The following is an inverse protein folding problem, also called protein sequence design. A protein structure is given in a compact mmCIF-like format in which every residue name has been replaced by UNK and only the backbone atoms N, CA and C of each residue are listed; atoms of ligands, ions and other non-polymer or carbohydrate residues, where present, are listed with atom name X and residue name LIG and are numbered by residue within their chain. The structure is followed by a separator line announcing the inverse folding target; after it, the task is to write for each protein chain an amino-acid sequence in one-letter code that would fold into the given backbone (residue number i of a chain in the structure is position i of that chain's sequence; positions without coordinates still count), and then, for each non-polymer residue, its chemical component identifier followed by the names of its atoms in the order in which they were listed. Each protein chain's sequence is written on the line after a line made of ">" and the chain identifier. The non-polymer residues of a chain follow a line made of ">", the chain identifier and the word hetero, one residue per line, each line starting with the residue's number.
data_IF_371282372173
#
_entry.id   IF_371282372173
#
_cell.length_a   1.000
_cell.length_b   1.000
_cell.length_c   1.000
_cell.angle_alpha   90.00
_cell.angle_beta   90.00
_cell.angle_gamma   90.00
#
_symmetry.space_group_name_H-M   'P 1'
#
loop_
_entity.id
_entity.type
_entity.pdbx_description
1 polymer ?
#
# COMPACT_ATOMS: atom_id res chain seq x y z
N UNK A 1 1.82 -100.40 52.24
CA UNK A 1 1.23 -100.47 50.78
C UNK A 1 1.79 -98.81 49.72
N UNK A 2 2.69 -99.05 48.68
CA UNK A 2 1.96 -99.78 47.61
C UNK A 2 1.22 -99.49 46.64
N UNK A 3 0.86 -99.16 45.92
CA UNK A 3 1.78 -99.47 44.44
C UNK A 3 1.16 -98.05 43.59
N UNK A 4 2.59 -97.00 43.02
CA UNK A 4 2.38 -97.10 41.46
C UNK A 4 1.73 -96.70 40.75
N UNK A 5 1.37 -96.61 39.63
CA UNK A 5 2.57 -95.60 39.09
C UNK A 5 2.20 -94.92 37.61
N UNK A 6 2.59 -94.00 37.22
CA UNK A 6 3.30 -93.35 35.94
C UNK A 6 2.48 -93.83 34.54
N UNK A 7 1.73 -92.47 34.23
CA UNK A 7 2.83 -92.19 32.90
C UNK A 7 2.64 -90.75 32.05
N UNK A 8 3.09 -90.25 31.74
CA UNK A 8 3.57 -89.79 30.70
C UNK A 8 2.36 -88.55 29.50
N UNK A 9 2.73 -87.04 29.44
CA UNK A 9 3.17 -86.49 28.27
C UNK A 9 1.78 -86.19 28.04
N UNK A 10 1.58 -84.86 27.62
CA UNK A 10 2.13 -83.91 26.63
C UNK A 10 1.89 -82.64 26.55
N UNK A 11 2.99 -81.63 26.43
CA UNK A 11 3.01 -80.20 25.84
C UNK A 11 2.14 -80.00 24.92
N UNK A 12 1.66 -78.99 24.72
CA UNK A 12 0.86 -77.94 23.49
C UNK A 12 0.22 -77.11 23.73
N UNK A 13 0.61 -75.50 23.14
CA UNK A 13 0.01 -74.47 22.74
C UNK A 13 -1.53 -74.52 22.72
N UNK A 14 -1.80 -73.14 22.78
CA UNK A 14 -2.30 -71.92 21.73
C UNK A 14 -3.65 -71.79 21.99
N UNK A 15 -4.64 -70.59 22.41
CA UNK A 15 -5.32 -69.82 21.31
C UNK A 15 -6.47 -69.72 22.03
N UNK A 16 -6.87 -68.16 21.96
CA UNK A 16 -8.16 -67.78 21.92
C UNK A 16 -9.65 -68.06 22.64
N UNK A 17 -10.24 -67.90 23.64
CA UNK A 17 -11.11 -67.59 24.25
C UNK A 17 -11.71 -66.13 24.51
N UNK A 18 -11.37 -64.85 24.10
CA UNK A 18 -12.23 -63.87 23.91
C UNK A 18 -12.78 -63.17 22.69
N UNK A 19 -14.11 -63.91 22.18
CA UNK A 19 -14.95 -63.97 21.50
C UNK A 19 -16.05 -63.98 21.97
N UNK A 20 -16.59 -63.08 22.54
CA UNK A 20 -18.30 -62.74 22.71
C UNK A 20 -18.46 -62.21 21.66
N UNK A 21 -19.26 -62.80 20.77
CA UNK A 21 -20.14 -62.46 19.49
C UNK A 21 -20.84 -61.19 19.66
N UNK A 22 -20.08 -60.47 19.09
CA UNK A 22 -21.18 -59.20 18.71
C UNK A 22 -21.83 -59.49 17.59
N UNK A 23 -23.43 -59.91 18.22
CA UNK A 23 -24.66 -59.53 17.37
C UNK A 23 -24.48 -59.04 16.23
N UNK A 24 -24.63 -59.80 15.37
CA UNK A 24 -24.87 -59.33 13.73
C UNK A 24 -25.48 -57.74 13.37
N UNK A 25 -26.34 -57.24 14.60
CA UNK A 25 -27.01 -56.16 14.61
C UNK A 25 -25.32 -55.18 14.93
N UNK A 26 -24.85 -55.58 16.07
CA UNK A 26 -23.56 -54.54 16.77
C UNK A 26 -22.85 -54.18 15.44
N UNK A 27 -22.54 -55.02 14.85
CA UNK A 27 -21.42 -55.26 13.60
C UNK A 27 -21.86 -54.34 12.58
N UNK A 28 -23.04 -54.64 12.31
CA UNK A 28 -23.84 -53.59 11.20
C UNK A 28 -24.19 -52.24 11.51
N UNK A 29 -24.23 -51.82 12.68
CA UNK A 29 -23.99 -50.85 13.26
C UNK A 29 -22.61 -49.71 13.09
N UNK A 30 -21.64 -50.67 13.94
CA UNK A 30 -20.36 -50.19 13.88
C UNK A 30 -19.95 -49.57 12.21
N UNK A 31 -20.41 -50.67 11.65
CA UNK A 31 -19.69 -50.48 10.16
C UNK A 31 -20.27 -49.23 9.15
N UNK A 32 -21.63 -49.38 9.89
CA UNK A 32 -23.04 -48.26 9.44
C UNK A 32 -21.91 -46.65 9.84
N UNK A 33 -21.72 -47.03 11.18
CA UNK A 33 -21.16 -45.69 11.87
C UNK A 33 -19.86 -45.01 11.64
N UNK A 34 -19.00 -46.09 10.80
CA UNK A 34 -17.56 -45.92 10.31
C UNK A 34 -17.63 -45.20 8.76
N UNK A 35 -18.82 -46.16 8.37
CA UNK A 35 -18.98 -45.60 6.56
C UNK A 35 -19.34 -44.10 7.22
N UNK A 36 -19.96 -43.25 7.98
CA UNK A 36 -20.89 -42.12 8.59
C UNK A 36 -19.66 -41.15 8.65
N UNK A 37 -18.79 -41.55 9.65
CA UNK A 37 -17.58 -41.04 9.90
C UNK A 37 -16.71 -40.93 8.59
N UNK A 38 -16.72 -41.52 7.86
CA UNK A 38 -15.46 -41.54 6.28
C UNK A 38 -16.45 -40.56 5.73
N UNK A 39 -17.43 -41.30 5.46
CA UNK A 39 -18.31 -39.75 4.91
C UNK A 39 -18.30 -38.45 5.28
N UNK A 40 -18.57 -38.49 6.38
CA UNK A 40 -18.25 -36.79 6.95
C UNK A 40 -17.00 -36.50 7.01
N UNK A 41 -16.02 -37.40 6.94
CA UNK A 41 -14.06 -36.86 6.99
C UNK A 41 -14.54 -36.66 5.60
N UNK A 42 -15.27 -37.19 4.14
CA UNK A 42 -15.13 -36.76 2.88
C UNK A 42 -15.22 -35.34 2.48
N UNK A 43 -16.74 -34.97 3.20
CA UNK A 43 -17.27 -33.94 2.99
C UNK A 43 -16.72 -32.88 4.09
N UNK A 44 -16.07 -32.71 5.37
CA UNK A 44 -14.82 -32.15 5.65
C UNK A 44 -13.46 -32.11 5.19
N UNK A 45 -12.73 -33.02 4.14
CA UNK A 45 -12.25 -32.88 3.47
C UNK A 45 -12.24 -32.01 1.80
N UNK A 46 -13.41 -32.09 1.60
CA UNK A 46 -13.56 -31.65 0.36
C UNK A 46 -13.80 -30.29 0.55
N UNK A 47 -13.80 -29.15 1.75
CA UNK A 47 -13.23 -27.76 2.02
C UNK A 47 -11.92 -27.58 1.49
N UNK A 48 -11.77 -27.69 0.18
CA UNK A 48 -10.93 -26.77 -0.78
C UNK A 48 -10.53 -25.77 0.66
N UNK A 49 -9.27 -25.38 0.63
CA UNK A 49 -8.88 -23.53 1.56
C UNK A 49 -9.48 -23.07 0.54
N UNK A 50 -10.50 -22.21 1.05
CA UNK A 50 -10.81 -21.51 0.10
C UNK A 50 -9.51 -20.37 0.43
N UNK A 51 -9.26 -19.79 -0.14
CA UNK A 51 -7.90 -18.78 -0.31
C UNK A 51 -8.57 -17.27 0.61
N UNK A 52 -8.25 -17.08 1.63
CA UNK A 52 -9.39 -16.00 2.51
C UNK A 52 -8.75 -14.82 0.94
N UNK A 53 -9.42 -14.31 0.26
CA UNK A 53 -9.03 -12.93 0.03
C UNK A 53 -9.84 -11.80 0.40
N UNK A 54 -8.24 -11.43 1.20
CA UNK A 54 -8.43 -10.16 2.31
C UNK A 54 -8.57 -8.94 1.25
N UNK A 55 -9.59 -8.36 1.33
CA UNK A 55 -9.77 -6.96 0.55
C UNK A 55 -9.23 -5.93 1.29
N UNK A 56 -8.20 -5.24 1.10
CA UNK A 56 -7.61 -4.51 1.63
C UNK A 56 -7.86 -2.71 1.94
N UNK A 57 -9.42 -2.94 1.07
CA UNK A 57 -9.52 -1.51 0.61
C UNK A 57 -8.50 -1.09 -0.67
N UNK A 58 -9.00 0.23 -0.72
CA UNK A 58 -8.73 0.88 -1.98
C UNK A 58 -8.55 0.11 -3.31
N UNK A 59 -8.57 -0.97 -3.83
CA UNK A 59 -8.81 -1.69 -4.90
C UNK A 59 -7.85 -2.49 -4.73
N UNK A 60 -6.77 -2.80 -3.47
CA UNK A 60 -6.14 -3.83 -3.32
C UNK A 60 -6.32 -5.36 -2.60
N UNK A 61 -6.24 -6.27 -2.92
CA UNK A 61 -6.63 -7.60 -2.48
C UNK A 61 -4.96 -8.72 -2.60
N UNK A 62 -5.14 -9.20 -0.86
CA UNK A 62 -3.76 -10.47 -0.88
C UNK A 62 -4.21 -11.49 -1.90
N UNK A 63 -4.78 -11.76 -3.16
CA UNK A 63 -4.65 -12.81 -4.07
C UNK A 63 -3.50 -13.23 -4.72
N UNK A 64 -2.48 -12.94 -4.74
CA UNK A 64 -1.07 -13.58 -5.44
C UNK A 64 -1.08 -14.82 -4.17
N UNK A 65 -0.35 -16.17 -4.68
CA UNK A 65 0.40 -16.96 -4.12
C UNK A 65 1.69 -16.82 -3.53
N UNK A 66 1.89 -16.52 -2.09
CA UNK A 66 2.92 -16.85 -2.03
C UNK A 66 4.08 -18.23 -1.74
N UNK A 67 5.31 -17.87 -2.44
CA UNK A 67 5.95 -18.96 -2.64
C UNK A 67 6.68 -18.86 -1.19
N UNK A 68 6.75 -19.89 -0.39
CA UNK A 68 7.19 -19.86 1.24
C UNK A 68 8.34 -20.75 0.84
N UNK A 69 8.87 -21.42 -0.04
CA UNK A 69 9.96 -22.41 0.03
C UNK A 69 11.14 -21.12 -0.17
N UNK A 70 10.62 -20.22 -1.21
CA UNK A 70 11.65 -19.00 -1.82
C UNK A 70 11.50 -18.22 -0.73
N UNK A 71 10.57 -17.94 0.17
CA UNK A 71 10.44 -16.99 1.03
C UNK A 71 11.32 -17.08 2.06
N UNK A 72 10.90 -18.65 2.61
CA UNK A 72 11.91 -19.50 4.00
C UNK A 72 13.37 -19.48 3.32
N UNK A 73 13.90 -19.63 2.86
CA UNK A 73 15.07 -19.80 1.55
C UNK A 73 15.72 -18.73 1.91
N UNK A 74 15.35 -17.57 1.29
CA UNK A 74 15.48 -15.93 1.49
C UNK A 74 15.72 -15.48 2.78
N UNK A 75 14.94 -15.77 3.73
CA UNK A 75 15.36 -15.63 5.21
C UNK A 75 16.44 -16.47 6.00
N UNK A 76 17.05 -17.47 5.22
CA UNK A 76 17.88 -17.96 5.96
C UNK A 76 19.63 -17.47 5.88
N UNK A 77 19.21 -16.36 5.18
CA UNK A 77 20.27 -15.38 5.29
C UNK A 77 20.26 -13.66 5.61
N UNK A 78 19.03 -13.70 6.33
CA UNK A 78 18.95 -12.51 7.09
C UNK A 78 19.01 -12.08 8.52
N UNK A 79 20.03 -12.77 8.96
CA UNK A 79 20.82 -12.44 10.15
C UNK A 79 19.56 -13.17 11.13
N UNK A 80 19.03 -12.32 12.08
CA UNK A 80 18.28 -12.43 13.21
C UNK A 80 16.94 -12.85 13.06
N UNK A 81 16.34 -12.38 11.56
CA UNK A 81 15.46 -13.16 10.75
C UNK A 81 15.32 -14.37 10.43
N UNK A 82 16.30 -15.21 10.44
CA UNK A 82 16.80 -17.16 10.20
C UNK A 82 15.73 -17.65 10.85
N UNK A 83 14.84 -18.67 10.24
CA UNK A 83 14.10 -19.19 10.89
C UNK A 83 12.63 -18.41 10.81
N UNK A 84 12.45 -17.03 10.82
CA UNK A 84 11.00 -16.51 11.40
C UNK A 84 10.10 -16.17 9.70
N UNK A 85 10.07 -16.80 8.98
CA UNK A 85 9.38 -16.72 8.02
C UNK A 85 7.62 -16.92 8.55
N UNK A 86 7.61 -18.15 9.03
CA UNK A 86 6.11 -18.49 9.75
C UNK A 86 5.62 -16.78 10.58
N UNK A 87 6.17 -16.27 11.33
CA UNK A 87 5.97 -15.18 12.21
C UNK A 87 5.46 -13.90 11.08
N UNK A 88 5.98 -13.99 10.12
CA UNK A 88 6.31 -12.60 8.78
C UNK A 88 4.79 -12.99 8.53
N UNK A 89 4.69 -14.17 8.12
CA UNK A 89 3.30 -14.67 7.59
C UNK A 89 2.25 -14.29 8.24
N UNK A 90 2.10 -15.10 9.71
CA UNK A 90 1.16 -14.79 10.55
C UNK A 90 0.71 -13.52 11.01
N UNK A 91 1.52 -12.57 11.25
CA UNK A 91 1.30 -11.26 11.70
C UNK A 91 0.94 -10.77 10.48
N UNK A 92 1.39 -11.02 9.05
CA UNK A 92 1.01 -9.97 7.90
C UNK A 92 -0.63 -10.77 7.43
N UNK A 93 -0.46 -11.48 7.70
CA UNK A 93 -1.97 -12.10 8.14
C UNK A 93 -2.96 -11.42 8.57
N UNK A 94 -3.00 -11.93 10.05
CA UNK A 94 -3.28 -10.83 11.21
C UNK A 94 -3.37 -9.67 10.79
N UNK A 95 -2.45 -8.43 10.59
CA UNK A 95 -2.52 -7.36 10.01
C UNK A 95 -3.01 -6.80 8.71
N UNK A 96 -3.84 -8.10 7.94
CA UNK A 96 -4.06 -7.73 6.74
C UNK A 96 -3.42 -7.04 5.72
N UNK A 97 -1.88 -7.23 5.77
CA UNK A 97 -0.97 -6.81 4.98
C UNK A 97 -0.49 -7.82 3.91
N UNK A 98 0.46 -7.06 3.08
CA UNK A 98 1.17 -8.54 2.15
C UNK A 98 2.02 -8.87 3.06
N UNK A 99 2.65 -10.29 3.09
CA UNK A 99 4.00 -10.73 4.18
C UNK A 99 5.68 -10.14 3.02
N UNK A 100 4.99 -10.12 1.44
CA UNK A 100 6.60 -9.99 0.91
C UNK A 100 7.02 -8.12 0.97
N UNK A 101 5.98 -7.36 1.14
CA UNK A 101 6.39 -5.97 1.37
C UNK A 101 6.85 -5.75 2.84
N UNK A 102 6.30 -6.32 3.93
CA UNK A 102 6.04 -6.74 5.44
C UNK A 102 7.84 -6.86 5.34
N UNK A 103 8.07 -8.26 5.02
CA UNK A 103 9.54 -8.81 5.32
C UNK A 103 10.67 -8.01 4.26
N UNK A 104 10.20 -7.36 3.36
CA UNK A 104 11.07 -6.57 2.12
C UNK A 104 11.55 -5.08 2.63
N UNK A 105 10.86 -4.82 3.80
CA UNK A 105 10.73 -3.14 4.47
C UNK A 105 11.53 -3.84 5.60
N UNK A 106 11.17 -5.13 6.24
CA UNK A 106 12.03 -5.17 7.13
C UNK A 106 13.30 -5.54 7.40
N UNK A 107 13.82 -5.75 5.91
CA UNK A 107 15.31 -6.28 5.46
C UNK A 107 15.57 -5.05 5.16
N UNK A 108 15.12 -3.94 4.27
CA UNK A 108 15.75 -2.44 3.88
C UNK A 108 15.59 -2.11 5.59
N UNK A 109 14.89 -1.81 6.48
CA UNK A 109 15.33 -0.94 7.67
C UNK A 109 16.30 -1.56 8.65
N UNK A 110 16.84 -2.70 8.81
CA UNK A 110 17.74 -3.33 9.14
C UNK A 110 18.89 -3.85 9.17
N UNK A 111 19.46 -3.57 7.45
CA UNK A 111 20.13 -3.90 6.51
C UNK A 111 20.31 -5.76 6.69
N UNK A 112 18.88 -5.89 6.35
CA UNK A 112 18.91 -7.54 6.44
C UNK A 112 18.99 -8.08 8.18
N UNK A 113 18.48 -7.75 8.67
CA UNK A 113 18.52 -8.22 10.27
C UNK A 113 19.76 -8.02 10.95
N UNK A 114 20.62 -7.08 10.86
CA UNK A 114 22.19 -6.83 11.12
C UNK A 114 21.77 -5.86 11.80
N UNK A 115 21.42 -4.63 11.74
CA UNK A 115 21.34 -3.81 12.71
C UNK A 115 21.38 -3.66 13.91
N UNK A 116 22.08 -2.73 14.48
CA UNK A 116 22.12 -2.71 16.20
C UNK A 116 20.86 -2.62 16.94
N UNK A 117 20.07 -2.17 16.07
CA UNK A 117 18.39 -1.41 16.83
C UNK A 117 17.56 -2.99 16.73
N UNK A 118 17.98 -3.85 15.95
CA UNK A 118 16.92 -5.45 15.42
C UNK A 118 17.67 -6.03 16.41
N UNK A 119 19.46 -6.27 16.76
CA UNK A 119 19.69 -7.54 17.24
C UNK A 119 20.19 -7.04 19.00
N UNK A 120 20.23 -5.74 18.80
CA UNK A 120 20.24 -5.12 20.63
C UNK A 120 19.04 -4.76 21.28
N UNK A 121 17.95 -4.51 20.34
CA UNK A 121 16.90 -3.79 20.98
C UNK A 121 15.92 -4.30 20.41
N UNK A 122 15.56 -5.66 19.45
CA UNK A 122 14.66 -6.30 19.03
C UNK A 122 13.51 -5.43 18.03
N UNK A 123 14.34 -4.55 17.51
CA UNK A 123 13.37 -3.60 17.28
C UNK A 123 13.69 -3.31 15.33
N UNK A 124 12.63 -4.08 14.64
CA UNK A 124 12.77 -4.49 13.46
C UNK A 124 12.15 -3.24 12.45
N UNK A 125 11.54 -2.48 13.55
CA UNK A 125 10.57 -1.39 12.23
C UNK A 125 11.28 0.55 12.75
N UNK A 126 12.65 -0.01 13.57
CA UNK A 126 13.50 1.47 14.04
C UNK A 126 12.10 2.58 14.94
N UNK A 127 11.46 1.76 15.33
CA UNK A 127 10.30 2.31 16.37
C UNK A 127 10.96 3.37 17.57
N UNK A 128 10.57 4.49 17.48
CA UNK A 128 10.67 5.52 19.20
C UNK A 128 10.23 5.13 20.14
N UNK A 129 10.99 5.42 21.49
CA UNK A 129 10.25 5.57 22.42
C UNK A 129 9.73 6.35 22.75
N UNK A 130 8.07 6.13 22.89
CA UNK A 130 7.60 7.78 23.72
C UNK A 130 7.78 7.52 25.12
N UNK A 131 8.16 7.01 25.49
CA UNK A 131 8.24 7.37 27.10
C UNK A 131 9.55 8.45 27.27
N UNK A 132 10.44 8.17 26.03
CA UNK A 132 11.38 8.92 26.31
C UNK A 132 11.12 10.08 25.65
N UNK A 133 10.15 10.43 24.97
CA UNK A 133 9.74 11.95 24.34
C UNK A 133 10.39 11.82 22.78
N UNK A 134 10.44 10.53 22.40
CA UNK A 134 10.84 10.18 21.40
C UNK A 134 12.97 10.43 20.96
N UNK A 135 13.44 10.44 22.48
CA UNK A 135 15.03 10.60 22.25
C UNK A 135 15.19 9.29 21.97
N UNK A 136 14.87 8.43 22.08
CA UNK A 136 15.80 6.66 21.79
C UNK A 136 14.93 5.93 21.27
N UNK A 137 15.70 4.82 20.08
CA UNK A 137 14.29 3.52 19.53
C UNK A 137 13.92 2.88 20.80
N UNK A 138 13.24 2.25 20.45
CA UNK A 138 11.98 1.38 21.35
C UNK A 138 12.89 0.22 21.53
N UNK A 139 12.63 -0.38 22.84
CA UNK A 139 13.64 -2.04 23.34
C UNK A 139 11.98 -2.94 23.78
N UNK A 140 12.00 -3.68 22.60
CA UNK A 140 11.18 -4.99 22.62
C UNK A 140 11.85 -6.01 23.88
N UNK A 141 10.52 -6.86 24.12
CA UNK A 141 11.28 -8.05 25.48
C UNK A 141 11.78 -9.36 24.45
N UNK A 142 11.05 -9.00 23.17
CA UNK A 142 11.53 -10.46 22.18
C UNK A 142 11.36 -9.36 20.42
N UNK A 143 12.03 -10.25 19.57
CA UNK A 143 12.27 -9.80 18.43
C UNK A 143 10.67 -10.23 17.91
N UNK A 144 10.19 -10.81 18.21
CA UNK A 144 8.56 -11.24 18.16
C UNK A 144 7.60 -10.13 17.76
N UNK A 145 7.58 -9.80 19.56
CA UNK A 145 6.81 -8.02 19.72
C UNK A 145 7.36 -6.84 19.27
N UNK A 146 8.68 -6.93 18.52
CA UNK A 146 9.10 -5.89 17.78
C UNK A 146 8.39 -6.03 16.06
N UNK A 147 8.65 -7.22 15.59
CA UNK A 147 7.63 -7.71 14.27
C UNK A 147 6.31 -7.42 14.36
N UNK A 148 5.53 -7.70 15.66
CA UNK A 148 3.95 -7.29 15.61
C UNK A 148 3.88 -5.52 15.74
N UNK A 149 4.95 -5.01 16.10
CA UNK A 149 4.63 -3.68 16.42
C UNK A 149 4.65 -2.94 15.21
N UNK A 150 5.84 -3.37 14.47
CA UNK A 150 6.40 -2.89 13.25
C UNK A 150 4.85 -3.52 12.13
N UNK A 151 4.41 -4.75 12.05
CA UNK A 151 2.88 -5.21 11.55
C UNK A 151 2.05 -4.18 12.10
N UNK A 152 1.61 -3.99 12.86
CA UNK A 152 0.55 -2.68 13.40
C UNK A 152 1.10 -1.19 12.92
N UNK A 153 2.38 -0.90 12.43
CA UNK A 153 2.95 0.70 11.74
C UNK A 153 2.09 0.28 10.69
N UNK A 154 2.78 -0.57 9.69
CA UNK A 154 2.39 -0.90 8.66
C UNK A 154 0.98 -1.42 8.43
N UNK A 155 -0.15 -1.77 8.96
CA UNK A 155 -1.44 -1.84 8.77
C UNK A 155 -1.93 -0.69 8.99
N UNK A 156 -1.55 0.57 9.69
CA UNK A 156 -2.29 1.94 9.52
C UNK A 156 -1.50 2.43 8.66
N UNK A 157 -0.28 2.61 7.79
CA UNK A 157 0.12 3.19 7.05
C UNK A 157 -0.59 2.47 5.47
N UNK A 158 -0.07 1.47 5.56
CA UNK A 158 -1.19 0.43 3.94
C UNK A 158 -2.52 0.44 4.00
N UNK A 159 -3.17 0.07 5.32
CA UNK A 159 -4.61 -0.12 5.02
C UNK A 159 -5.44 1.22 5.19
N UNK A 160 -4.69 2.07 6.70
CA UNK A 160 -5.70 3.35 7.26
C UNK A 160 -5.49 4.70 6.32
N UNK A 161 -4.20 4.88 6.27
CA UNK A 161 -3.32 6.02 5.07
C UNK A 161 -3.53 5.36 3.66
N UNK A 162 -3.83 4.42 3.22
CA UNK A 162 -4.13 4.05 1.69
C UNK A 162 -2.85 3.94 1.07
N UNK A 163 -1.46 3.90 1.61
CA UNK A 163 0.04 3.77 0.84
C UNK A 163 0.25 2.70 0.53
N UNK A 164 -0.65 2.02 -0.62
CA UNK A 164 -0.70 0.91 -0.77
C UNK A 164 0.49 -0.34 -1.65
N UNK A 165 1.33 1.21 -2.08
CA UNK A 165 2.27 0.62 -2.92
C UNK A 165 4.04 1.32 -2.29
N UNK A 166 4.66 0.65 -2.78
CA UNK A 166 6.27 0.64 -2.55
C UNK A 166 6.48 2.12 -2.41
N UNK A 167 5.83 2.84 -3.83
CA UNK A 167 6.04 4.34 -4.15
C UNK A 167 5.46 5.16 -3.12
N UNK A 168 3.69 4.60 -2.51
CA UNK A 168 3.09 5.45 -2.02
C UNK A 168 3.93 5.48 -0.46
N UNK A 169 4.80 4.22 0.12
CA UNK A 169 4.87 4.41 1.30
C UNK A 169 6.57 5.40 1.42
N UNK A 170 7.49 5.07 0.19
CA UNK A 170 8.71 5.65 -0.39
C UNK A 170 8.30 7.23 -0.14
N UNK A 171 7.41 7.46 -0.49
CA UNK A 171 6.91 9.20 -0.56
C UNK A 171 6.85 9.66 0.84
N UNK A 172 6.40 8.99 2.12
CA UNK A 172 6.67 8.94 3.50
C UNK A 172 8.29 8.81 3.95
N UNK A 173 8.16 7.73 4.08
CA UNK A 173 9.63 6.94 4.34
C UNK A 173 11.08 7.61 4.36
N UNK A 174 10.59 8.20 2.76
CA UNK A 174 11.88 8.61 2.51
C UNK A 174 11.93 9.64 1.35
N UNK A 175 11.37 10.68 1.54
CA UNK A 175 11.22 11.76 0.99
C UNK A 175 12.11 12.34 0.31
N UNK A 176 12.06 12.42 -1.00
CA UNK A 176 13.51 13.09 -1.77
C UNK A 176 13.35 14.45 -1.70
N UNK A 177 14.85 15.06 -1.09
CA UNK A 177 14.98 16.53 -1.55
C UNK A 177 14.57 16.62 0.13
N UNK A 178 14.69 15.93 1.52
CA UNK A 178 14.04 16.21 2.69
C UNK A 178 15.70 17.06 2.81
N UNK A 179 15.08 17.92 3.82
CA UNK A 179 16.67 18.93 4.22
C UNK A 179 17.41 18.21 4.92
N UNK A 180 17.00 16.99 5.57
CA UNK A 180 18.01 15.95 6.57
C UNK A 180 18.38 15.11 5.82
N UNK A 181 18.34 15.04 4.38
CA UNK A 181 18.96 14.07 3.29
C UNK A 181 20.14 14.72 2.29
N UNK A 182 21.23 15.04 2.82
CA UNK A 182 21.88 15.97 2.12
C UNK A 182 22.62 15.15 0.93
N UNK A 183 22.76 13.81 1.52
CA UNK A 183 23.70 12.64 0.64
C UNK A 183 22.36 12.15 -0.56
N UNK A 184 21.08 12.62 -0.48
CA UNK A 184 19.78 11.38 -1.22
C UNK A 184 20.04 10.48 -1.66
N UNK A 185 20.27 9.85 -0.04
CA UNK A 185 19.96 8.34 0.44
C UNK A 185 18.44 8.06 -0.06
N UNK A 186 17.62 9.00 0.13
CA UNK A 186 16.11 8.80 -0.06
C UNK A 186 15.93 7.96 -1.32
N UNK A 187 16.43 9.00 -2.60
CA UNK A 187 16.24 8.23 -3.52
C UNK A 187 16.09 6.19 -3.87
N UNK A 188 17.36 5.85 -2.88
CA UNK A 188 17.33 4.28 -3.36
C UNK A 188 16.28 3.62 -2.02
N UNK A 189 15.89 4.24 -1.31
CA UNK A 189 14.77 3.56 -0.66
C UNK A 189 13.58 3.00 -1.55
N UNK A 190 12.80 3.17 -2.13
CA UNK A 190 11.86 2.27 -3.36
C UNK A 190 12.87 1.43 -4.44
N UNK A 191 13.52 1.82 -5.20
CA UNK A 191 14.22 0.50 -5.50
C UNK A 191 14.96 -0.42 -4.20
N UNK A 192 15.52 -0.31 -3.26
CA UNK A 192 15.54 -0.97 -2.41
C UNK A 192 14.57 -2.06 -2.49
N UNK A 193 13.74 -1.44 -1.45
CA UNK A 193 12.71 -2.30 -1.42
C UNK A 193 12.07 -2.83 -2.07
N UNK A 194 11.84 -2.60 -3.26
CA UNK A 194 11.50 -3.53 -4.71
C UNK A 194 12.46 -4.51 -4.96
N UNK A 195 13.38 -4.12 -5.21
CA UNK A 195 14.56 -5.48 -5.01
C UNK A 195 14.33 -6.58 -4.39
N UNK A 196 14.43 -6.00 -3.58
CA UNK A 196 14.11 -6.98 -2.13
C UNK A 196 12.89 -7.77 -2.04
N UNK A 197 11.61 -7.24 -2.11
CA UNK A 197 10.44 -7.95 -2.47
C UNK A 197 10.61 -8.79 -3.80
N UNK A 198 11.50 -8.62 -5.00
CA UNK A 198 11.70 -9.34 -5.87
C UNK A 198 12.62 -11.02 -5.24
N UNK A 199 13.20 -10.55 -4.52
CA UNK A 199 14.30 -11.78 -3.92
C UNK A 199 13.45 -12.86 -3.00
N UNK A 200 12.01 -12.02 -2.69
CA UNK A 200 10.87 -12.96 -2.18
C UNK A 200 10.06 -13.17 -2.85
N UNK A 201 10.07 -13.66 -4.23
CA UNK A 201 9.00 -14.02 -5.00
C UNK A 201 8.49 -12.88 -5.82
N UNK A 202 8.25 -11.93 -5.27
CA UNK A 202 7.44 -10.22 -5.61
C UNK A 202 6.29 -10.82 -4.43
N UNK A 203 5.70 -9.17 -4.89
CA UNK A 203 4.72 -9.31 -3.55
C UNK A 203 3.70 -9.62 -4.24
N UNK A 204 2.68 -10.71 -2.94
CA UNK A 204 1.49 -11.24 -3.22
C UNK A 204 0.23 -10.17 -2.97
N UNK A 205 0.29 -8.99 -2.87
CA UNK A 205 -0.80 -8.34 -2.88
C UNK A 205 -0.67 -7.32 -4.80
N UNK A 206 -2.13 -8.26 -5.08
CA UNK A 206 -2.49 -7.41 -6.13
C UNK A 206 -3.16 -6.02 -5.97
N UNK A 207 -2.73 -5.39 -5.55
CA UNK A 207 -2.94 -3.88 -5.75
C UNK A 207 -3.54 -4.00 -7.44
N UNK A 208 -5.08 -4.00 -7.23
CA UNK A 208 -5.78 -4.26 -8.79
C UNK A 208 -5.21 -2.46 -8.82
N UNK A 209 -4.85 -2.24 -10.25
CA UNK A 209 -4.60 -0.81 -11.15
C UNK A 209 -6.32 -0.77 -11.69
N UNK A 210 -7.23 -0.92 -10.94
CA UNK A 210 -8.68 -0.34 -10.56
C UNK A 210 -8.56 1.04 -9.76
N UNK A 211 -8.20 2.18 -11.35
CA UNK A 211 -8.06 1.76 -11.92
C UNK A 211 -6.76 2.47 -12.49
N UNK A 212 -5.72 1.84 -13.35
CA UNK A 212 -5.04 2.74 -13.71
C UNK A 212 -5.39 4.21 -14.49
N UNK A 213 -5.04 4.73 -13.44
CA UNK A 213 -4.96 6.71 -13.80
C UNK A 213 -4.53 7.27 -14.50
N UNK A 214 -3.42 6.49 -15.27
CA UNK A 214 -2.87 7.14 -16.11
C UNK A 214 -3.30 7.93 -17.19
N UNK A 215 -3.51 9.36 -16.64
CA UNK A 215 -4.33 10.08 -17.23
C UNK A 215 -4.19 9.97 -18.83
N UNK A 216 -5.25 10.27 -19.81
CA UNK A 216 -5.19 9.73 -21.21
C UNK A 216 -4.84 10.86 -22.32
N UNK A 217 -4.04 11.98 -21.26
CA UNK A 217 -3.66 13.37 -22.06
C UNK A 217 -5.28 14.13 -22.83
N UNK A 218 -6.37 13.63 -22.79
CA UNK A 218 -6.92 14.51 -23.45
C UNK A 218 -8.44 14.73 -21.98
N UNK A 219 -8.18 16.29 -21.40
CA UNK A 219 -8.47 16.95 -20.40
C UNK A 219 -9.58 18.00 -21.15
N UNK A 220 -11.13 17.82 -20.01
CA UNK A 220 -11.72 17.76 -19.97
C UNK A 220 -11.35 19.51 -19.32
N UNK A 221 -12.67 20.25 -19.47
CA UNK A 221 -12.64 22.07 -18.87
C UNK A 221 -13.19 21.50 -17.51
N UNK A 222 -11.91 22.00 -16.25
CA UNK A 222 -12.04 21.09 -14.76
C UNK A 222 -13.31 22.04 -14.49
N UNK A 223 -14.13 23.03 -14.68
CA UNK A 223 -15.27 23.80 -14.60
C UNK A 223 -16.46 23.64 -15.47
N UNK A 224 -17.85 23.55 -14.89
CA UNK A 224 -18.82 23.71 -15.36
C UNK A 224 -19.31 25.22 -16.08
N UNK A 225 -19.39 25.28 -16.93
CA UNK A 225 -19.90 26.79 -17.50
C UNK A 225 -18.87 28.23 -17.71
N UNK A 226 -17.46 27.27 -18.70
CA UNK A 226 -16.53 28.18 -18.44
C UNK A 226 -16.54 29.71 -18.86
N UNK A 227 -15.91 30.25 -17.74
CA UNK A 227 -15.69 31.99 -18.68
C UNK A 227 -14.06 32.03 -17.73
N UNK A 228 -13.70 31.95 -19.46
CA UNK A 228 -12.03 32.15 -19.66
C UNK A 228 -11.66 34.32 -18.81
N UNK A 229 -11.30 33.94 -17.97
CA UNK A 229 -10.92 35.64 -17.46
C UNK A 229 -9.85 35.98 -17.58
N UNK A 230 -8.11 35.13 -17.47
CA UNK A 230 -6.77 35.26 -17.80
C UNK A 230 -6.17 34.17 -18.65
N UNK A 231 -5.64 34.64 -19.70
CA UNK A 231 -5.08 33.46 -20.19
C UNK A 231 -3.61 33.33 -20.26
N UNK A 232 -3.18 32.40 -20.70
CA UNK A 232 -1.48 32.34 -20.53
C UNK A 232 -0.82 33.02 -21.00
N UNK A 233 0.16 33.32 -20.70
CA UNK A 233 1.11 34.38 -21.20
C UNK A 233 2.68 34.19 -20.74
N UNK A 234 3.49 34.49 -21.36
CA UNK A 234 4.85 34.38 -20.82
C UNK A 234 5.50 35.72 -21.83
N UNK A 235 5.07 36.70 -21.53
CA UNK A 235 5.47 38.11 -21.93
C UNK A 235 6.66 38.68 -20.75
N UNK A 236 7.46 39.51 -21.48
CA UNK A 236 8.32 40.09 -20.46
C UNK A 236 7.59 41.91 -20.65
N UNK A 237 7.37 42.48 -19.86
CA UNK A 237 6.84 43.62 -20.03
C UNK A 237 7.69 45.11 -20.85
N UNK A 238 7.25 45.29 -21.99
CA UNK A 238 7.98 46.24 -22.95
C UNK A 238 8.76 47.40 -22.49
N UNK A 239 8.27 47.77 -21.05
CA UNK A 239 8.44 49.08 -20.63
C UNK A 239 9.03 48.74 -19.46
N UNK A 240 8.83 47.96 -18.18
CA UNK A 240 9.64 47.90 -16.92
C UNK A 240 10.51 46.34 -16.58
N UNK A 241 10.72 46.04 -18.60
CA UNK A 241 11.34 44.74 -18.18
C UNK A 241 11.07 43.40 -17.41
N UNK A 242 10.21 43.47 -16.69
CA UNK A 242 9.63 42.43 -15.38
C UNK A 242 8.97 41.72 -16.48
N UNK A 243 9.47 40.38 -16.07
CA UNK A 243 8.31 39.08 -16.80
C UNK A 243 7.13 38.97 -16.35
N UNK A 244 6.23 39.29 -16.92
CA UNK A 244 4.93 38.88 -16.70
C UNK A 244 4.66 37.65 -17.01
N UNK A 245 4.75 36.62 -16.15
CA UNK A 245 4.41 35.60 -16.07
C UNK A 245 3.06 34.90 -16.01
N UNK A 246 1.93 34.50 -16.71
CA UNK A 246 0.60 33.84 -16.00
C UNK A 246 0.78 32.52 -16.52
N UNK A 247 1.35 31.48 -15.72
CA UNK A 247 1.44 30.04 -15.90
C UNK A 247 0.76 29.33 -16.08
N UNK A 248 -0.87 29.77 -16.10
CA UNK A 248 -1.68 29.25 -16.12
C UNK A 248 -3.13 29.30 -16.94
N UNK A 249 -4.27 29.06 -17.43
CA UNK A 249 -5.02 29.53 -17.43
C UNK A 249 -6.58 29.68 -16.39
N UNK A 250 -7.24 31.15 -16.36
CA UNK A 250 -8.27 31.40 -15.59
C UNK A 250 -9.20 31.15 -15.76
N UNK A 251 -10.19 31.02 -14.88
CA UNK A 251 -11.97 30.85 -14.85
C UNK A 251 -12.11 31.23 -14.15
N UNK A 252 -13.59 32.52 -14.39
CA UNK A 252 -13.74 32.79 -13.51
C UNK A 252 -15.60 32.24 -12.68
N UNK A 253 -15.25 31.83 -11.93
CA UNK A 253 -16.55 31.14 -11.13
C UNK A 253 -16.94 31.28 -9.84
N UNK A 254 -18.09 31.66 -9.36
CA UNK A 254 -18.97 31.67 -8.28
C UNK A 254 -17.53 31.06 -7.16
N UNK A 255 -17.48 31.92 -6.02
CA UNK A 255 -17.39 31.10 -4.69
C UNK A 255 -18.14 29.81 -4.72
N UNK A 256 -16.97 28.86 -4.41
CA UNK A 256 -17.59 27.37 -3.84
C UNK A 256 -18.65 26.29 -5.03
N UNK A 257 -18.06 26.56 -6.81
CA UNK A 257 -18.32 26.21 -7.63
C UNK A 257 -17.27 25.01 -7.03
N UNK A 258 -18.10 23.45 -7.93
CA UNK A 258 -17.08 22.71 -8.03
C UNK A 258 -15.73 22.82 -8.96
N UNK A 259 -14.53 22.18 -8.40
CA UNK A 259 -13.63 21.83 -9.71
C UNK A 259 -13.31 20.18 -9.70
N UNK A 260 -13.01 20.30 -11.17
CA UNK A 260 -13.63 18.97 -11.61
C UNK A 260 -11.89 18.18 -11.67
N UNK A 261 -10.81 17.00 -11.58
CA UNK A 261 -10.04 16.65 -12.25
C UNK A 261 -10.30 16.58 -13.51
N UNK A 262 -9.29 17.24 -14.62
CA UNK A 262 -9.43 17.43 -16.13
C UNK A 262 -9.17 16.41 -16.63
N UNK A 263 -7.92 15.36 -16.25
CA UNK A 263 -7.97 13.60 -16.74
C UNK A 263 -7.93 12.99 -15.26
N UNK A 264 -8.21 11.52 -15.77
CA UNK A 264 -7.65 10.41 -14.97
C UNK A 264 -6.16 10.85 -14.09
N UNK A 265 -6.08 10.36 -12.80
CA UNK A 265 -4.72 11.16 -12.02
C UNK A 265 -4.13 10.59 -11.02
N UNK A 266 -3.29 10.93 -10.17
CA UNK A 266 -3.04 10.78 -8.82
C UNK A 266 -2.88 11.83 -8.24
N UNK A 267 -3.43 12.28 -7.04
CA UNK A 267 -3.02 13.28 -6.25
C UNK A 267 -1.82 13.20 -5.57
N UNK A 268 -0.65 14.00 -6.02
CA UNK A 268 0.58 14.54 -5.53
C UNK A 268 1.14 15.48 -4.71
N UNK A 269 -0.07 16.45 -4.46
CA UNK A 269 -0.26 17.22 -3.19
C UNK A 269 -1.80 17.39 -3.30
N UNK A 270 -1.95 18.00 -2.27
CA UNK A 270 -3.29 18.76 -1.56
C UNK A 270 -3.23 19.86 -0.75
N UNK A 271 -3.24 20.73 -0.51
CA UNK A 271 -3.48 21.51 0.84
C UNK A 271 -2.78 22.86 0.47
N UNK A 272 -2.53 23.59 1.45
CA UNK A 272 -2.53 25.12 1.07
C UNK A 272 -0.79 25.11 1.03
N UNK A 273 -0.68 26.25 -0.32
CA UNK A 273 0.88 26.28 -1.01
C UNK A 273 1.47 27.44 0.05
N UNK A 274 2.39 26.90 0.54
CA UNK A 274 3.39 27.80 1.41
C UNK A 274 4.56 28.23 1.01
N UNK A 275 5.27 29.69 0.98
CA UNK A 275 6.21 30.06 0.15
C UNK A 275 7.37 29.11 0.73
N UNK A 276 8.20 28.81 -0.68
CA UNK A 276 9.07 28.26 -0.50
C UNK A 276 9.17 26.32 -0.59
N UNK A 277 7.32 26.03 -1.00
CA UNK A 277 7.43 24.61 -1.44
C UNK A 277 7.11 24.07 -2.58
N UNK A 278 7.68 25.40 -3.82
CA UNK A 278 6.76 25.20 -4.67
C UNK A 278 5.64 25.41 -4.95
N UNK A 279 4.78 25.64 -4.12
CA UNK A 279 3.47 25.48 -4.48
C UNK A 279 3.21 27.40 -4.12
N UNK A 280 4.32 28.05 -2.89
CA UNK A 280 3.64 29.71 -2.74
C UNK A 280 3.02 30.17 -4.21
N UNK A 281 1.72 31.32 -3.29
CA UNK A 281 0.82 32.10 -4.10
C UNK A 281 0.06 31.19 -4.51
N UNK A 282 -0.24 30.30 -5.16
CA UNK A 282 -1.81 29.39 -5.48
C UNK A 282 -2.89 29.50 -4.25
N UNK A 283 -2.10 29.58 -2.91
CA UNK A 283 -2.79 29.48 -1.56
C UNK A 283 -3.88 27.57 -1.68
N UNK A 284 -5.26 27.28 -1.46
CA UNK A 284 -5.36 26.16 -1.58
C UNK A 284 -4.80 25.49 -2.87
N UNK A 285 -4.41 24.33 -3.46
CA UNK A 285 -3.87 23.90 -4.44
C UNK A 285 -4.29 22.37 -4.35
N UNK A 286 -4.68 21.67 -5.70
CA UNK A 286 -4.62 20.48 -5.64
C UNK A 286 -3.96 20.36 -7.01
N UNK A 287 -2.58 19.13 -7.13
CA UNK A 287 -2.10 18.86 -8.32
C UNK A 287 -1.66 17.33 -8.18
N UNK A 288 -2.34 17.43 -9.34
CA UNK A 288 -2.51 15.60 -10.41
C UNK A 288 -1.05 15.34 -11.24
N UNK A 289 -0.73 13.54 -10.84
CA UNK A 289 0.29 13.22 -11.93
C UNK A 289 -0.35 12.67 -12.84
N UNK A 290 -0.25 12.49 -14.05
CA UNK A 290 -1.14 11.86 -15.15
C UNK A 290 -0.05 10.75 -15.71
N UNK A 291 0.05 9.69 -15.26
CA UNK A 291 0.80 8.73 -14.83
C UNK A 291 1.57 7.90 -16.50
N UNK A 292 0.38 8.15 -17.26
CA UNK A 292 0.95 7.50 -18.53
C UNK A 292 2.09 8.55 -19.82
N UNK A 293 1.47 9.74 -19.66
CA UNK A 293 1.85 10.77 -20.16
C UNK A 293 3.23 11.25 -19.41
N UNK A 294 3.69 11.39 -18.42
CA UNK A 294 4.46 12.05 -17.46
C UNK A 294 3.80 13.70 -17.15
N UNK A 295 2.62 14.14 -17.75
CA UNK A 295 2.26 15.33 -17.47
C UNK A 295 1.62 15.66 -15.82
N UNK A 296 1.36 16.57 -16.05
CA UNK A 296 0.30 17.40 -14.37
C UNK A 296 -0.37 18.16 -14.46
N UNK A 297 -0.93 18.28 -14.02
CA UNK A 297 -2.20 19.44 -13.62
C UNK A 297 -2.27 19.95 -12.51
N UNK A 298 -2.27 21.32 -12.04
CA UNK A 298 -2.28 21.78 -11.00
C UNK A 298 -3.39 22.96 -11.10
N UNK A 299 -4.19 22.47 -9.52
CA UNK A 299 -5.64 23.67 -9.68
C UNK A 299 -5.26 24.03 -8.53
N UNK A 300 -5.53 26.20 -8.20
CA UNK A 300 -5.24 26.97 -7.54
C UNK A 300 -6.38 27.53 -6.83
N UNK A 301 -5.75 28.83 -5.86
CA UNK A 301 -6.61 29.21 -5.57
C UNK A 301 -8.01 29.08 -4.85
N UNK A 302 -8.20 27.43 -4.50
CA UNK A 302 -9.20 26.76 -3.61
C UNK A 302 -9.64 27.75 -2.43
N UNK A 303 -11.24 27.28 -2.20
CA UNK A 303 -11.32 27.69 -0.64
C UNK A 303 -11.33 26.75 0.24
N UNK A 304 -11.14 25.18 -0.20
CA UNK A 304 -10.83 23.76 0.22
C UNK A 304 -10.79 22.79 -0.83
N UNK A 305 -9.75 21.77 -0.43
CA UNK A 305 -9.38 20.72 -1.83
C UNK A 305 -10.61 19.84 -0.67
N UNK A 306 -11.00 18.62 -1.47
CA UNK A 306 -11.70 18.19 -1.56
C UNK A 306 -11.35 16.23 -1.67
N UNK A 307 -10.04 16.23 -1.81
CA UNK A 307 -9.21 14.89 -2.07
C UNK A 307 -7.68 15.12 -1.05
N UNK A 308 -7.34 13.77 -0.86
CA UNK A 308 -6.01 13.55 0.15
C UNK A 308 -4.86 13.24 -1.36
N UNK A 309 -3.44 13.87 -0.97
CA UNK A 309 -2.07 13.34 -1.31
C UNK A 309 -2.47 11.57 -1.58
N UNK A 310 -1.89 10.77 -2.58
CA UNK A 310 -1.80 9.40 -2.91
C UNK A 310 -3.32 9.01 -3.32
N UNK A 311 -4.57 9.81 -3.46
CA UNK A 311 -5.92 9.55 -3.55
C UNK A 311 -6.02 9.21 -5.28
N UNK A 312 -6.71 8.44 -5.67
CA UNK A 312 -6.55 8.21 -7.37
C UNK A 312 -8.38 8.91 -7.49
N UNK A 313 -7.93 9.55 -8.30
CA UNK A 313 -9.14 10.87 -9.19
C UNK A 313 -9.58 10.07 -10.39
N UNK A 314 -10.72 9.90 -11.06
CA UNK A 314 -11.10 10.12 -12.22
C UNK A 314 -11.01 11.16 -13.02
N UNK A 315 -11.26 11.20 -14.14
CA UNK A 315 -11.36 12.30 -15.07
C UNK A 315 -12.73 12.31 -14.48
N UNK A 316 -13.44 14.28 -14.38
CA UNK A 316 -14.74 14.36 -13.69
C UNK A 316 -14.84 14.65 -12.08
N UNK A 317 -14.40 13.89 -11.40
CA UNK A 317 -14.16 14.11 -10.15
C UNK A 317 -14.42 14.99 -9.54
N UNK A 318 -15.12 15.31 -8.60
CA UNK A 318 -14.94 16.43 -7.61
C UNK A 318 -13.46 16.75 -6.66
N UNK A 319 -12.21 17.90 -6.74
CA UNK A 319 -11.61 17.61 -6.27
C UNK A 319 -11.30 18.93 -5.53
N UNK A 320 -11.96 19.75 -5.66
CA UNK A 320 -11.95 21.12 -4.53
C UNK A 320 -12.92 21.92 -5.03
N UNK A 321 -12.85 23.23 -4.51
CA UNK A 321 -13.94 24.56 -4.51
C UNK A 321 -13.39 25.57 -4.60
N UNK A 322 -13.66 26.18 -5.78
CA UNK A 322 -13.29 27.81 -6.15
C UNK A 322 -13.22 28.46 -5.13
N UNK A 323 -12.19 29.38 -5.09
CA UNK A 323 -12.20 30.53 -4.24
C UNK A 323 -11.35 31.56 -4.47
N UNK A 324 -10.49 31.90 -3.98
CA UNK A 324 -9.67 32.74 -3.91
C UNK A 324 -8.78 33.39 -2.75
N UNK A 325 -8.00 32.01 -2.77
CA UNK A 325 -7.28 32.02 -1.49
C UNK A 325 -5.88 32.31 -2.23
N UNK A 326 -4.81 32.47 -1.22
CA UNK A 326 -3.59 32.98 -2.17
C UNK A 326 -2.82 34.09 -2.64
N UNK A 327 -2.36 34.51 -3.87
CA UNK A 327 -2.05 35.51 -5.02
C UNK A 327 -3.51 35.75 -5.81
N UNK A 328 -4.70 35.68 -5.52
CA UNK A 328 -5.75 35.87 -6.21
C UNK A 328 -6.25 37.40 -5.90
N UNK A 329 -7.32 37.95 -6.88
CA UNK A 329 -7.63 39.01 -7.22
C UNK A 329 -9.61 38.81 -6.92
N UNK A 330 -10.03 37.87 -7.05
CA UNK A 330 -11.31 37.26 -7.11
C UNK A 330 -11.45 36.14 -7.11
N UNK A 331 -12.88 35.44 -6.89
CA UNK A 331 -12.92 34.20 -6.92
C UNK A 331 -13.12 33.56 -8.36
N UNK A 332 -11.91 33.01 -8.68
CA UNK A 332 -11.68 31.67 -10.12
C UNK A 332 -10.36 30.72 -9.64
N UNK A 333 -10.85 30.07 -10.77
CA UNK A 333 -9.94 28.82 -10.55
C UNK A 333 -8.66 29.10 -11.29
N UNK A 334 -7.48 29.03 -10.91
CA UNK A 334 -6.07 29.00 -11.80
C UNK A 334 -5.95 27.50 -11.84
N UNK A 335 -5.87 27.30 -13.32
CA UNK A 335 -5.55 25.85 -13.97
C UNK A 335 -4.21 26.04 -14.66
N UNK A 336 -2.97 25.12 -14.83
CA UNK A 336 -2.04 24.71 -15.50
C UNK A 336 -1.82 23.32 -15.89
N UNK A 337 -1.72 23.22 -16.58
CA UNK A 337 -0.81 21.61 -17.53
C UNK A 337 0.29 21.97 -17.57
N UNK A 338 1.06 20.98 -17.27
CA UNK A 338 2.81 21.33 -16.95
C UNK A 338 3.06 19.60 -17.67
N UNK A 339 4.64 19.62 -18.38
CA UNK A 339 5.35 18.65 -18.87
C UNK A 339 6.37 18.35 -17.54
N UNK A 340 6.30 18.90 -17.17
CA UNK A 340 7.53 18.26 -15.98
C UNK A 340 6.77 18.44 -14.20
N UNK A 341 7.00 17.86 -13.35
CA UNK A 341 6.26 17.88 -11.86
C UNK A 341 6.43 19.27 -11.25
N UNK A 342 7.30 19.76 -11.43
CA UNK A 342 7.90 21.30 -11.05
C UNK A 342 8.08 21.95 -12.39
N UNK A 343 7.32 22.91 -12.75
CA UNK A 343 7.83 23.98 -14.26
C UNK A 343 7.33 23.12 -15.30
N UNK A 344 7.80 23.87 -16.46
CA UNK A 344 7.26 23.18 -17.86
C UNK A 344 5.92 23.43 -17.94
N UNK A 345 5.51 24.84 -17.93
CA UNK A 345 3.83 24.66 -18.34
C UNK A 345 3.53 25.12 -19.51
N UNK A 346 2.51 24.38 -19.91
CA UNK A 346 2.36 24.54 -21.56
C UNK A 346 0.80 25.62 -21.29
N UNK A 347 0.46 26.35 -22.35
CA UNK A 347 -0.63 27.03 -22.83
C UNK A 347 -2.26 26.09 -22.71
N UNK A 348 -2.83 25.84 -21.48
CA UNK A 348 -3.73 25.25 -21.69
C UNK A 348 -4.97 24.89 -22.73
N UNK A 349 -5.21 26.34 -22.91
CA UNK A 349 -6.33 26.83 -23.73
C UNK A 349 -6.57 25.61 -25.25
N UNK A 350 -5.46 25.81 -26.29
CA UNK A 350 -5.31 25.00 -27.27
C UNK A 350 -6.09 23.58 -27.14
N UNK A 351 -5.13 22.97 -25.46
CA UNK A 351 -5.27 22.10 -25.62
C UNK A 351 -7.12 21.28 -24.93
N UNK A 352 -7.47 22.57 -24.20
CA UNK A 352 -8.58 22.22 -23.90
C UNK A 352 -9.91 22.51 -25.03
N UNK A 353 -9.39 22.55 -26.21
CA UNK A 353 -9.81 23.06 -27.41
C UNK A 353 -11.03 24.56 -27.17
N UNK A 354 -10.32 25.41 -26.65
CA UNK A 354 -10.63 26.89 -26.35
C UNK A 354 -10.24 27.68 -27.46
N UNK A 355 -11.06 28.31 -28.07
CA UNK A 355 -9.93 28.94 -29.68
C UNK A 355 -9.74 30.57 -28.91
N UNK A 356 -8.23 30.76 -29.10
CA UNK A 356 -7.49 32.09 -29.01
C UNK A 356 -8.34 32.57 -29.25
N UNK A 357 -9.12 33.84 -29.21
CA UNK A 357 -9.43 34.99 -29.65
C UNK A 357 -8.11 36.05 -29.23
N UNK A 358 -7.84 35.90 -29.83
CA UNK A 358 -6.79 37.12 -30.47
C UNK A 358 -6.82 38.33 -29.59
#
# INVERSE_FOLDING_TARGET
>A
MASEGHDSGNKTSWGLLFLRIFSVKVIIIIFIVFILISLIGLLLAGRSAQQETSNIGNGCSITGKLDENLFNATLENAGVFKGKGDKFISIAKKQNIDPVLFAAIAMSETGWGKSDAVVHKNNPGGLMDAATGMATVKTFATLDEGLEAMGVTLHNRIINDGLNTIEKLGAIYAPIGASNDPTGLNQNWVPTVTSIAQKFGGLTMNCSNTGSSGGTGKYIIPVKNPVVSSGFSIRINPVTGVQESHKGLDFAQPAGSEILAADDGVVVFSGLGVSGSGYGGYGNVVHLEHGKNKEWTLYGHMIRTNVSVGQHVKQGDVIGYVGSTGQSTGNHLHFEIRKEKMGSQVDPAPILGLISTN
#
